data_IF_996881680634
#
_entry.id   IF_996881680634
#
_cell.length_a   1.000
_cell.length_b   1.000
_cell.length_c   1.000
_cell.angle_alpha   90.00
_cell.angle_beta   90.00
_cell.angle_gamma   90.00
#
_symmetry.space_group_name_H-M   'P 1'
#
loop_
_entity.id
_entity.type
_entity.pdbx_description
1 polymer ?
#
# COMPACT_ATOMS: atom_id res chain seq x y z
N UNK A 1 -7.17 -22.63 9.59
CA UNK A 1 -5.52 -22.32 8.78
C UNK A 1 -4.84 -21.25 9.17
N UNK A 2 -3.78 -21.71 9.82
CA UNK A 2 -2.50 -20.47 10.24
C UNK A 2 -1.53 -20.32 9.17
N UNK A 3 -1.69 -18.74 8.66
CA UNK A 3 -0.88 -18.88 8.08
C UNK A 3 0.20 -17.67 8.64
N UNK A 4 1.53 -18.72 8.05
CA UNK A 4 2.65 -18.05 8.76
C UNK A 4 3.49 -17.18 7.87
N UNK A 5 3.05 -15.55 7.96
CA UNK A 5 3.87 -15.02 6.86
C UNK A 5 5.45 -14.71 7.30
N UNK A 6 5.87 -15.39 6.81
CA UNK A 6 7.38 -14.97 7.04
C UNK A 6 8.42 -13.82 6.95
N UNK A 7 8.10 -12.99 8.11
CA UNK A 7 9.03 -11.59 8.11
C UNK A 7 10.56 -11.78 7.84
N UNK A 8 10.79 -11.47 6.14
CA UNK A 8 12.09 -11.65 5.96
C UNK A 8 12.93 -10.54 6.14
N UNK A 9 12.98 -9.39 6.48
CA UNK A 9 13.91 -8.40 7.13
C UNK A 9 13.25 -7.59 8.00
N UNK A 10 13.93 -7.33 9.04
CA UNK A 10 13.72 -6.33 10.22
C UNK A 10 15.57 -6.00 10.17
N UNK A 11 15.44 -4.46 9.38
CA UNK A 11 16.34 -3.43 9.80
C UNK A 11 16.66 -3.06 10.93
N UNK A 12 17.65 -3.26 11.73
CA UNK A 12 18.06 -2.67 12.92
C UNK A 12 17.70 -1.11 12.47
N UNK A 13 16.96 -0.33 13.56
CA UNK A 13 16.79 0.62 13.62
C UNK A 13 15.77 1.58 12.69
N UNK A 14 15.72 0.52 11.32
CA UNK A 14 14.27 1.02 10.62
C UNK A 14 13.35 0.69 11.04
N UNK A 15 11.70 0.93 11.14
CA UNK A 15 10.73 0.35 11.97
C UNK A 15 9.96 0.07 10.16
N UNK A 16 10.52 -0.71 9.02
CA UNK A 16 9.86 -0.98 8.30
C UNK A 16 10.23 -2.93 8.40
N UNK A 17 8.73 -2.89 8.07
CA UNK A 17 8.99 -4.56 8.01
C UNK A 17 8.59 -5.07 6.22
N UNK A 18 9.31 -6.12 5.79
CA UNK A 18 9.01 -6.79 4.30
C UNK A 18 8.20 -7.87 4.72
N UNK A 19 7.22 -8.55 3.93
CA UNK A 19 6.74 -9.69 3.95
C UNK A 19 6.54 -10.13 2.56
N UNK A 20 6.51 -11.17 2.29
CA UNK A 20 6.39 -11.94 1.20
C UNK A 20 4.78 -12.64 1.64
N UNK A 21 4.03 -11.99 0.50
CA UNK A 21 2.51 -12.54 0.57
C UNK A 21 2.48 -14.05 0.52
N UNK A 22 1.81 -15.07 0.79
CA UNK A 22 1.28 -16.11 0.53
C UNK A 22 0.48 -16.38 -1.11
N UNK A 23 0.50 -17.15 -1.99
CA UNK A 23 -0.33 -17.52 -2.94
C UNK A 23 -1.63 -17.40 -3.18
N UNK A 24 -2.39 -17.45 -1.91
CA UNK A 24 -4.17 -17.46 -1.92
C UNK A 24 -4.04 -15.66 -1.82
N UNK A 25 -3.55 -14.59 -1.29
CA UNK A 25 -3.53 -13.76 -0.81
C UNK A 25 -3.49 -12.60 -2.13
N UNK A 26 -2.28 -13.06 -3.25
CA UNK A 26 -1.94 -13.11 -4.74
C UNK A 26 -3.07 -13.28 -5.23
N UNK A 27 -3.98 -14.05 -5.19
CA UNK A 27 -4.85 -14.33 -5.58
C UNK A 27 -5.98 -12.98 -5.88
N UNK A 28 -6.00 -12.56 -4.67
CA UNK A 28 -7.35 -12.10 -4.07
C UNK A 28 -6.36 -10.74 -4.79
N UNK A 29 -5.49 -10.31 -4.61
CA UNK A 29 -4.71 -8.87 -5.22
C UNK A 29 -5.06 -8.99 -6.75
N UNK A 30 -4.25 -9.88 -7.46
CA UNK A 30 -4.36 -9.96 -8.78
C UNK A 30 -6.22 -9.88 -9.34
N UNK A 31 -7.08 -9.88 -8.72
CA UNK A 31 -8.66 -10.11 -8.83
C UNK A 31 -8.76 -8.17 -8.59
N UNK A 32 -7.78 -7.12 -7.68
CA UNK A 32 -8.40 -6.09 -7.25
C UNK A 32 -7.40 -5.10 -8.66
N UNK A 33 -6.28 -5.55 -8.95
CA UNK A 33 -5.67 -5.12 -10.10
C UNK A 33 -6.21 -5.17 -11.40
N UNK A 34 -6.93 -6.23 -11.75
CA UNK A 34 -8.07 -6.61 -13.01
C UNK A 34 -8.90 -5.57 -12.69
N UNK A 35 -9.61 -5.64 -11.32
CA UNK A 35 -10.66 -4.83 -11.48
C UNK A 35 -10.37 -3.50 -12.02
N UNK A 36 -9.39 -2.94 -11.04
CA UNK A 36 -8.41 -1.51 -11.20
C UNK A 36 -8.16 -1.44 -13.08
N UNK A 37 -8.10 -2.10 -13.75
CA UNK A 37 -7.77 -1.89 -15.30
C UNK A 37 -9.03 -1.43 -15.87
N UNK A 38 -9.97 -2.35 -15.59
CA UNK A 38 -11.40 -2.50 -16.08
C UNK A 38 -12.00 -0.91 -15.56
N UNK A 39 -12.20 -0.64 -14.65
CA UNK A 39 -12.23 0.71 -14.29
C UNK A 39 -12.02 1.93 -14.35
N UNK A 40 -10.51 2.05 -14.83
CA UNK A 40 -9.37 3.02 -14.66
C UNK A 40 -9.87 4.55 -15.43
N UNK A 41 -10.53 4.04 -16.21
CA UNK A 41 -11.45 5.68 -17.05
C UNK A 41 -13.11 6.05 -16.44
N UNK A 42 -13.37 4.89 -15.33
CA UNK A 42 -14.09 5.46 -14.95
C UNK A 42 -14.00 6.87 -13.52
N UNK A 43 -14.82 7.96 -13.94
CA UNK A 43 -14.70 9.04 -12.68
C UNK A 43 -15.18 8.95 -11.63
N UNK A 44 -15.88 7.96 -11.03
CA UNK A 44 -16.01 8.07 -10.07
C UNK A 44 -15.01 7.34 -8.58
N UNK A 45 -14.29 6.69 -9.12
CA UNK A 45 -13.15 5.77 -8.67
C UNK A 45 -11.73 6.65 -9.04
N UNK A 46 -11.39 7.45 -9.52
CA UNK A 46 -10.45 8.34 -10.10
C UNK A 46 -9.84 9.39 -9.27
N UNK A 47 -9.13 8.90 -8.04
CA UNK A 47 -9.01 9.56 -6.41
C UNK A 47 -8.30 10.85 -7.13
N UNK A 48 -7.22 10.83 -8.33
CA UNK A 48 -6.35 12.14 -8.26
C UNK A 48 -5.68 11.53 -10.07
N UNK A 49 -5.58 12.53 -10.82
CA UNK A 49 -4.36 12.39 -12.02
C UNK A 49 -3.26 13.64 -11.38
N UNK A 50 -2.32 13.30 -10.76
CA UNK A 50 -1.17 14.27 -9.86
C UNK A 50 -0.12 14.35 -10.89
N UNK A 51 -0.50 15.97 -11.39
CA UNK A 51 0.65 17.03 -12.10
C UNK A 51 1.97 16.77 -11.13
N UNK A 52 1.65 16.40 -10.16
CA UNK A 52 3.39 16.64 -9.25
C UNK A 52 3.82 14.45 -9.19
N UNK A 53 3.24 13.77 -9.42
CA UNK A 53 3.76 12.26 -9.43
C UNK A 53 4.15 11.60 -11.12
N UNK A 54 4.16 12.73 -11.94
CA UNK A 54 4.31 12.23 -13.11
C UNK A 54 3.22 12.57 -14.43
N UNK A 55 3.38 12.46 -15.75
CA UNK A 55 2.20 13.00 -16.28
C UNK A 55 1.24 12.02 -16.19
N UNK A 56 1.44 10.53 -16.26
CA UNK A 56 1.07 9.39 -16.77
C UNK A 56 -0.03 8.72 -15.21
N UNK A 57 0.34 8.75 -14.64
CA UNK A 57 0.16 8.41 -13.28
C UNK A 57 -1.44 8.42 -13.06
N UNK A 58 -2.12 6.84 -12.48
CA UNK A 58 -3.24 7.32 -11.81
C UNK A 58 -3.53 6.55 -10.41
N UNK A 59 -4.14 6.85 -9.79
CA UNK A 59 -5.06 6.11 -8.35
C UNK A 59 -6.28 5.83 -8.42
N UNK A 60 -6.62 4.91 -8.18
CA UNK A 60 -7.99 4.33 -8.06
C UNK A 60 -8.40 4.09 -6.67
N UNK A 61 -9.45 4.33 -6.17
CA UNK A 61 -10.32 4.11 -4.69
C UNK A 61 -10.63 2.98 -4.88
N UNK A 62 -10.25 2.02 -4.13
CA UNK A 62 -10.41 0.22 -3.65
C UNK A 62 -11.79 0.47 -3.05
N UNK A 63 -13.28 -0.19 -3.69
CA UNK A 63 -14.34 -0.17 -3.57
C UNK A 63 -14.56 -0.75 -1.96
N UNK A 64 -15.50 0.26 -1.66
CA UNK A 64 -15.61 -0.57 0.26
C UNK A 64 -15.79 -2.10 0.26
N UNK A 65 -16.62 -2.35 -0.36
CA UNK A 65 -17.31 -3.84 -0.46
C UNK A 65 -15.79 -4.68 -0.70
N UNK A 66 -14.94 -4.26 -1.46
CA UNK A 66 -13.41 -4.92 -1.44
C UNK A 66 -12.68 -5.22 -0.36
N UNK A 67 -12.88 -3.83 0.17
CA UNK A 67 -11.93 -3.62 1.40
C UNK A 67 -12.70 -4.72 2.48
N UNK A 68 -13.96 -4.66 2.88
CA UNK A 68 -14.11 -4.93 3.98
C UNK A 68 -14.48 -6.84 3.77
N UNK A 69 -14.16 -7.06 2.23
CA UNK A 69 -14.43 -8.79 2.08
C UNK A 69 -12.55 -9.12 2.13
N UNK A 70 -11.79 -8.25 2.22
CA UNK A 70 -10.54 -8.61 1.96
C UNK A 70 -10.03 -9.40 3.34
N UNK A 71 -9.47 -10.36 2.57
CA UNK A 71 -8.97 -11.53 3.58
C UNK A 71 -7.58 -11.22 4.19
N UNK A 72 -6.64 -10.47 3.04
CA UNK A 72 -5.57 -10.06 3.04
C UNK A 72 -5.23 -8.55 3.65
N UNK A 73 -6.25 -7.76 3.85
CA UNK A 73 -6.64 -7.01 4.87
C UNK A 73 -6.93 -6.92 6.83
N UNK A 74 -7.77 -8.32 6.59
CA UNK A 74 -8.14 -8.47 7.68
C UNK A 74 -6.48 -9.26 8.68
N UNK A 75 -5.98 -10.22 7.43
CA UNK A 75 -4.48 -10.16 7.83
C UNK A 75 -3.48 -9.24 8.58
N UNK A 76 -3.61 -8.07 7.56
CA UNK A 76 -2.41 -6.93 7.77
C UNK A 76 -2.89 -6.40 9.20
N UNK A 77 -4.42 -6.31 9.77
CA UNK A 77 -4.63 -5.45 10.82
C UNK A 77 -4.03 -6.54 11.65
N UNK A 78 -3.80 -8.14 11.57
CA UNK A 78 -3.52 -8.59 13.21
C UNK A 78 -1.77 -8.18 12.92
N UNK A 79 -1.26 -8.65 11.50
CA UNK A 79 0.43 -7.87 11.93
C UNK A 79 0.32 -6.34 12.69
N UNK A 80 -0.16 -5.41 12.04
CA UNK A 80 -0.18 -3.90 13.07
C UNK A 80 0.18 -4.09 14.38
N UNK A 81 -1.54 -5.48 14.77
CA UNK A 81 -1.38 -5.61 16.34
C UNK A 81 -0.37 -6.08 16.62
N UNK A 82 0.57 -7.11 16.36
CA UNK A 82 1.57 -7.60 16.48
C UNK A 82 2.61 -6.59 16.58
N UNK A 83 2.90 -5.66 15.34
CA UNK A 83 4.32 -4.68 15.72
C UNK A 83 3.97 -3.38 16.46
N UNK A 84 2.48 -2.97 16.19
CA UNK A 84 2.62 -1.81 17.44
C UNK A 84 1.76 -2.26 18.87
N UNK A 85 1.37 -3.12 19.12
CA UNK A 85 1.00 -3.64 20.58
C UNK A 85 -0.57 -4.07 20.14
N UNK A 86 -1.06 -4.20 20.85
CA UNK A 86 -2.70 -4.01 21.38
C UNK A 86 -3.07 -5.22 20.58
N UNK A 87 -4.69 -5.25 20.58
CA UNK A 87 -5.42 -6.31 19.61
C UNK A 87 -5.70 -5.88 18.37
N UNK A 88 -5.62 -7.07 17.54
CA UNK A 88 -6.37 -6.32 16.19
C UNK A 88 -7.45 -5.75 15.89
N UNK A 89 -8.06 -5.77 16.88
CA UNK A 89 -9.80 -5.35 16.75
C UNK A 89 -9.54 -3.69 17.41
N UNK A 90 -8.28 -3.22 17.79
CA UNK A 90 -8.10 -2.03 18.00
C UNK A 90 -7.84 -1.13 17.05
N UNK A 91 -7.12 -1.95 15.75
CA UNK A 91 -7.16 -1.42 14.61
C UNK A 91 -7.93 -1.52 13.57
N UNK A 92 -8.06 -0.69 12.62
CA UNK A 92 -9.01 -0.27 11.27
C UNK A 92 -8.56 0.02 10.05
N UNK A 93 -8.67 -0.09 8.89
CA UNK A 93 -8.15 0.63 7.53
C UNK A 93 -8.86 2.24 7.91
N UNK A 94 -8.13 2.95 7.99
CA UNK A 94 -8.05 4.51 8.20
C UNK A 94 -9.72 4.61 6.67
N UNK A 95 -10.09 5.64 7.11
CA UNK A 95 -11.61 5.53 6.04
C UNK A 95 -10.95 7.14 5.88
N UNK A 96 -10.96 7.63 4.34
CA UNK A 96 -11.21 8.78 3.74
C UNK A 96 -12.11 10.24 4.37
N UNK A 97 -11.54 10.92 4.60
CA UNK A 97 -12.51 12.24 5.46
C UNK A 97 -13.06 12.89 4.34
N UNK A 98 -12.86 12.79 2.89
CA UNK A 98 -13.50 13.58 1.83
C UNK A 98 -14.26 12.32 0.87
N UNK A 99 -15.37 13.28 0.68
CA UNK A 99 -16.58 12.51 -0.33
C UNK A 99 -16.59 11.18 -0.74
N UNK A 100 -17.71 10.36 -0.26
CA UNK A 100 -17.55 9.28 0.20
C UNK A 100 -17.24 7.96 1.05
N UNK A 101 -18.23 7.37 1.62
CA UNK A 101 -17.60 6.42 2.14
C UNK A 101 -16.69 5.10 1.67
N UNK A 102 -15.67 5.81 1.80
CA UNK A 102 -14.42 5.13 1.03
C UNK A 102 -13.42 4.73 2.01
N UNK A 103 -12.46 3.62 2.38
CA UNK A 103 -11.40 3.26 2.90
C UNK A 103 -10.29 3.66 2.05
N UNK A 104 -9.27 4.26 2.89
CA UNK A 104 -7.96 4.64 2.74
C UNK A 104 -6.95 3.72 2.03
N UNK A 105 -7.74 3.00 1.04
CA UNK A 105 -6.84 1.87 -0.23
C UNK A 105 -6.99 1.95 -1.16
N UNK A 106 -5.64 2.34 -1.75
CA UNK A 106 -5.84 2.64 -3.36
C UNK A 106 -5.19 1.96 -3.96
N UNK A 107 -5.56 1.51 -5.65
CA UNK A 107 -4.35 1.32 -6.57
C UNK A 107 -3.67 2.30 -7.14
N UNK A 108 -2.42 2.11 -7.59
CA UNK A 108 -1.85 3.01 -8.20
C UNK A 108 -1.17 2.32 -9.30
N UNK A 109 -1.07 3.05 -10.22
CA UNK A 109 -0.80 2.83 -11.73
C UNK A 109 0.11 3.91 -12.00
N UNK A 110 1.70 3.32 -12.51
CA UNK A 110 2.79 4.15 -12.95
C UNK A 110 3.44 3.66 -13.75
N UNK A 111 3.72 4.41 -14.71
CA UNK A 111 4.47 4.46 -16.07
C UNK A 111 5.53 5.35 -15.77
N UNK A 112 6.86 5.32 -16.95
CA UNK A 112 7.98 5.90 -16.78
C UNK A 112 8.42 7.28 -16.70
N UNK A 113 9.08 7.59 -16.35
CA UNK A 113 8.94 9.44 -15.74
C UNK A 113 8.26 9.35 -14.22
N UNK A 114 7.48 8.60 -13.76
CA UNK A 114 6.16 8.70 -12.75
C UNK A 114 7.14 8.58 -11.54
N UNK A 115 6.99 9.14 -10.48
CA UNK A 115 7.44 9.30 -8.97
C UNK A 115 6.54 9.72 -7.93
N UNK A 116 6.73 9.31 -6.80
CA UNK A 116 6.47 9.93 -5.42
C UNK A 116 7.12 10.73 -4.58
N UNK A 117 7.34 12.17 -4.63
CA UNK A 117 8.06 13.13 -3.82
C UNK A 117 7.43 12.59 -2.20
N UNK A 118 9.08 12.78 -1.24
CA UNK A 118 9.06 12.75 -0.11
C UNK A 118 7.70 13.30 0.71
N UNK A 119 7.47 12.12 1.34
CA UNK A 119 5.67 12.69 2.08
C UNK A 119 5.75 11.57 3.35
N UNK A 120 4.46 11.90 4.06
CA UNK A 120 3.97 11.14 5.40
C UNK A 120 2.67 10.95 5.24
N UNK A 121 2.22 9.85 6.14
CA UNK A 121 1.04 9.80 5.99
C UNK A 121 0.33 9.78 7.74
N UNK A 122 -0.62 10.30 7.19
CA UNK A 122 -2.02 10.44 8.96
C UNK A 122 -2.09 8.91 9.00
N UNK A 123 -1.99 8.15 10.01
CA UNK A 123 -1.83 7.02 10.67
C UNK A 123 -1.28 6.25 11.28
N UNK A 124 -1.69 5.10 11.96
CA UNK A 124 -0.56 4.18 12.72
C UNK A 124 0.10 3.61 11.63
N UNK A 125 -0.28 2.54 10.95
CA UNK A 125 0.48 2.26 10.15
C UNK A 125 0.35 3.06 8.53
N UNK A 126 0.92 2.63 7.33
CA UNK A 126 1.07 2.26 6.10
C UNK A 126 1.56 1.37 5.48
N UNK A 127 1.34 0.79 4.22
CA UNK A 127 1.81 0.17 3.26
C UNK A 127 1.43 -0.07 2.12
N UNK A 128 2.32 -1.20 1.29
CA UNK A 128 2.45 -0.88 0.27
C UNK A 128 2.37 -2.01 -0.22
N UNK A 129 1.93 -2.90 -0.87
CA UNK A 129 1.91 -4.58 -1.59
C UNK A 129 2.28 -3.97 -3.41
N UNK A 130 3.68 -4.68 -3.53
CA UNK A 130 4.13 -4.96 -5.36
C UNK A 130 3.41 -5.87 -5.78
N UNK A 131 2.28 -5.42 -6.84
CA UNK A 131 1.50 -6.21 -7.56
C UNK A 131 2.20 -6.69 -8.58
N UNK A 132 2.87 -5.71 -9.82
CA UNK A 132 3.81 -5.02 -10.56
C UNK A 132 4.58 -4.50 -10.73
N UNK A 133 5.80 -4.84 -10.62
CA UNK A 133 6.85 -3.55 -10.77
C UNK A 133 8.27 -3.93 -11.52
N UNK A 134 8.09 -3.72 -12.25
CA UNK A 134 9.09 -3.96 -13.49
C UNK A 134 10.64 -3.38 -13.16
N UNK A 135 11.04 -2.40 -12.56
CA UNK A 135 12.24 -1.93 -11.79
C UNK A 135 12.87 -2.96 -10.74
N UNK A 136 11.71 -3.09 -9.67
CA UNK A 136 11.93 -3.86 -8.62
C UNK A 136 12.21 -2.85 -7.42
N UNK A 137 12.00 -1.11 -7.80
CA UNK A 137 12.49 -0.40 -7.22
C UNK A 137 11.20 -0.14 -5.85
N UNK A 138 11.36 0.10 -4.85
CA UNK A 138 10.62 0.06 -3.96
C UNK A 138 10.36 1.73 -3.07
N UNK A 139 9.47 1.79 -2.52
CA UNK A 139 10.09 3.09 -1.23
C UNK A 139 11.14 2.88 -0.82
N UNK A 140 11.62 4.40 -1.13
CA UNK A 140 12.82 5.01 -0.29
C UNK A 140 12.96 5.45 1.04
N UNK A 141 13.30 5.36 1.75
CA UNK A 141 13.11 5.94 3.89
C UNK A 141 14.57 6.36 3.53
N UNK A 142 14.61 7.85 3.36
CA UNK A 142 15.72 9.05 3.29
C UNK A 142 15.87 8.93 4.74
N UNK A 143 15.53 8.69 5.88
CA UNK A 143 16.42 9.11 7.09
C UNK A 143 16.78 7.68 7.67
N UNK A 144 16.69 6.44 6.68
CA UNK A 144 17.53 5.25 6.83
C UNK A 144 18.55 5.41 6.31
N UNK A 145 18.37 5.67 4.99
CA UNK A 145 19.23 5.70 3.65
C UNK A 145 19.05 3.88 2.81
N UNK A 146 17.44 3.74 3.04
CA UNK A 146 17.44 2.34 2.92
C UNK A 146 15.77 2.26 1.95
N UNK A 147 16.37 1.49 0.86
CA UNK A 147 14.99 0.72 0.09
C UNK A 147 15.43 -0.62 -0.07
N UNK A 148 14.40 -1.09 -0.08
CA UNK A 148 14.07 -2.35 -0.10
C UNK A 148 13.38 -3.38 -1.87
N UNK A 149 13.57 -4.39 -1.51
CA UNK A 149 13.44 -4.90 -2.87
C UNK A 149 11.80 -4.64 -3.44
N UNK A 150 11.47 -4.41 -4.11
CA UNK A 150 10.17 -4.41 -4.38
C UNK A 150 9.59 -5.50 -5.41
N UNK A 151 9.99 -6.65 -4.72
CA UNK A 151 9.44 -7.89 -6.26
C UNK A 151 7.88 -8.03 -5.82
N UNK A 152 7.57 -8.37 -6.98
CA UNK A 152 6.12 -8.99 -7.22
C UNK A 152 5.39 -9.72 -6.26
N UNK A 153 4.27 -9.37 -5.24
CA UNK A 153 4.27 -10.16 -4.44
C UNK A 153 4.72 -9.83 -2.40
N UNK A 154 5.79 -8.73 -2.74
CA UNK A 154 5.91 -8.37 -1.29
C UNK A 154 5.35 -7.44 -1.14
N UNK A 155 5.17 -7.33 -0.04
CA UNK A 155 4.52 -6.09 1.03
C UNK A 155 5.16 -5.30 2.16
N UNK A 156 5.10 -4.41 1.85
CA UNK A 156 6.21 -3.24 3.10
C UNK A 156 5.18 -2.61 3.87
N UNK A 157 5.52 -2.90 4.93
CA UNK A 157 4.56 -1.94 6.01
C UNK A 157 5.48 -1.17 7.10
N UNK A 158 5.26 0.19 7.47
CA UNK A 158 5.58 1.09 7.83
C UNK A 158 4.97 2.25 9.23
N UNK A 159 5.54 2.76 9.99
CA UNK A 159 4.70 3.46 10.61
C UNK A 159 5.01 5.12 9.70
N UNK A 160 2.94 5.20 9.30
CA UNK A 160 2.74 6.33 9.03
C UNK A 160 3.83 7.61 9.18
N UNK A 161 4.44 8.13 10.01
CA UNK A 161 4.91 9.27 9.86
C UNK A 161 6.56 9.58 9.39
N UNK A 162 6.78 7.69 8.90
CA UNK A 162 8.15 7.89 8.65
C UNK A 162 8.08 8.53 6.93
N UNK A 163 8.60 9.52 7.17
CA UNK A 163 9.65 9.95 5.91
C UNK A 163 9.82 9.07 4.57
N UNK A 164 9.14 8.77 3.46
CA UNK A 164 9.53 7.81 2.43
C UNK A 164 9.32 8.48 0.97
N UNK A 165 10.06 8.35 0.17
CA UNK A 165 8.98 8.49 -1.34
C UNK A 165 9.42 7.39 -2.24
N UNK A 166 9.11 7.45 -3.21
CA UNK A 166 8.90 6.56 -4.68
C UNK A 166 9.83 7.44 -5.83
N UNK A 167 11.06 6.46 -6.49
CA UNK A 167 11.90 7.31 -7.40
C UNK A 167 11.01 6.73 -8.32
N UNK A 168 11.97 7.70 -9.04
CA UNK A 168 11.10 7.29 -10.72
C UNK A 168 11.24 6.03 -11.19
N UNK A 169 10.20 6.15 -12.25
CA UNK A 169 10.09 4.95 -12.80
C UNK A 169 11.26 4.34 -14.20
N UNK A 170 11.88 4.02 -14.54
CA UNK A 170 12.78 3.79 -15.22
C UNK A 170 12.55 3.26 -16.90
N UNK A 171 11.63 2.11 -16.50
CA UNK A 171 11.19 1.30 -17.62
C UNK A 171 10.03 1.62 -17.88
N UNK A 172 9.08 1.11 -19.63
CA UNK A 172 8.13 1.60 -20.17
C UNK A 172 6.90 0.68 -19.71
N UNK A 173 7.04 -0.75 -18.84
CA UNK A 173 6.04 -1.42 -18.20
C UNK A 173 5.55 -0.71 -17.07
N UNK A 174 4.08 -1.07 -17.34
CA UNK A 174 3.59 -0.36 -16.03
C UNK A 174 3.85 -1.30 -14.52
N UNK A 175 3.67 -0.08 -13.77
CA UNK A 175 4.50 -0.56 -11.86
C UNK A 175 2.67 -0.54 -11.36
N UNK A 176 2.10 -1.55 -10.67
CA UNK A 176 0.93 -1.46 -9.99
C UNK A 176 1.49 -2.42 -9.37
N UNK A 177 0.81 -0.99 -8.17
CA UNK A 177 0.86 -1.13 -6.43
C UNK A 177 -0.77 -1.23 -5.92
N UNK A 178 -0.81 -1.54 -4.15
CA UNK A 178 -1.37 -1.53 -4.07
C UNK A 178 -0.81 -0.72 -2.43
N UNK A 179 -1.76 0.70 -1.82
CA UNK A 179 -1.39 1.11 -1.07
C UNK A 179 -2.42 1.38 0.08
N UNK A 180 -2.41 1.59 1.24
CA UNK A 180 -3.31 1.56 2.12
C UNK A 180 -2.87 2.05 3.64
N UNK A 181 -3.64 2.78 4.29
CA UNK A 181 -3.26 2.97 5.66
C UNK A 181 -4.13 2.86 7.02
N UNK A 182 -3.79 2.48 7.75
CA UNK A 182 -4.39 1.61 9.15
C UNK A 182 -4.47 2.53 10.18
N UNK A 183 -5.34 3.07 10.97
CA UNK A 183 -5.42 4.22 12.28
C UNK A 183 -6.27 3.29 13.68
N UNK A 184 -4.93 3.32 14.38
CA UNK A 184 -6.01 2.80 15.72
C UNK A 184 -6.78 3.40 16.03
N UNK A 185 -8.23 2.89 16.66
CA UNK A 185 -9.67 3.22 16.61
C UNK A 185 -9.85 4.78 17.39
N UNK A 186 -8.83 4.77 18.61
CA UNK A 186 -8.89 5.48 19.70
C UNK A 186 -8.11 6.71 18.72
N UNK A 187 -7.57 6.99 17.80
CA UNK A 187 -6.63 8.30 17.48
C UNK A 187 -7.81 8.71 15.94
N UNK A 188 -8.99 8.02 16.35
CA UNK A 188 -9.77 8.16 14.83
C UNK A 188 -10.46 9.80 15.48
N UNK A 189 -10.52 10.20 15.91
CA UNK A 189 -11.32 11.05 16.72
C UNK A 189 -10.94 12.67 16.02
#
# INVERSE_FOLDING_TARGET
>A
MEYRLELEHLKEGCPVMVTKLPKEILEEIVSWVKYGREIKDHPLFMLRKHENYGKNSYQLSVPSRMVEESFWLALTLRMTATLCGGHHRDYKIRKWDGHFDSYDVWLNFSYKGDHNPEHKHAGSLSGVVYCENPDLHSIYFPEYDVEFSGEPGTMITFPSHVLHEVKEQLTDNERVTIAFNIIRKDDAN
#
